data_IF_776584628623
#
_entry.id   IF_776584628623
#
_cell.length_a   1.000
_cell.length_b   1.000
_cell.length_c   1.000
_cell.angle_alpha   90.00
_cell.angle_beta   90.00
_cell.angle_gamma   90.00
#
_symmetry.space_group_name_H-M   'P 1'
#
loop_
_entity.id
_entity.type
_entity.pdbx_description
1 polymer ?
#
# COMPACT_ATOMS: atom_id res chain seq x y z
N UNK A 1 21.22 25.90 2.96
CA UNK A 1 20.90 25.65 4.05
C UNK A 1 19.73 25.04 4.40
N UNK A 2 19.95 23.82 4.65
CA UNK A 2 19.35 22.69 5.43
C UNK A 2 18.80 22.62 6.82
N UNK A 3 17.54 23.17 6.75
CA UNK A 3 16.24 23.10 8.10
C UNK A 3 16.50 21.42 8.93
N UNK A 4 17.68 21.42 9.17
CA UNK A 4 17.82 20.04 10.46
C UNK A 4 16.12 19.87 10.69
N UNK A 5 15.70 18.87 10.43
CA UNK A 5 14.40 18.68 10.92
C UNK A 5 15.05 18.16 12.37
N UNK A 6 14.31 19.10 13.43
CA UNK A 6 14.88 18.43 14.50
C UNK A 6 13.87 17.62 15.32
N UNK A 7 13.09 16.98 14.95
CA UNK A 7 12.40 15.85 15.62
C UNK A 7 13.75 14.46 15.65
N UNK A 8 13.33 14.17 16.75
CA UNK A 8 14.21 12.66 16.94
C UNK A 8 13.74 11.51 15.64
N UNK A 9 14.46 10.92 15.14
CA UNK A 9 13.99 10.16 13.94
C UNK A 9 13.49 9.05 14.49
N UNK A 10 13.16 8.53 15.97
CA UNK A 10 12.13 7.31 16.56
C UNK A 10 10.31 7.95 16.61
N UNK A 11 10.47 9.10 16.37
CA UNK A 11 9.04 9.41 16.16
C UNK A 11 8.25 9.33 14.80
N UNK A 12 8.92 9.34 13.74
CA UNK A 12 8.50 9.39 12.06
C UNK A 12 8.98 8.14 11.40
N UNK A 13 10.37 7.23 11.62
CA UNK A 13 10.80 6.37 10.78
C UNK A 13 9.87 5.36 11.66
N UNK A 14 9.17 5.02 12.89
CA UNK A 14 8.53 3.36 12.45
C UNK A 14 7.47 3.97 11.69
N UNK A 15 6.23 5.09 11.73
CA UNK A 15 5.21 5.04 11.15
C UNK A 15 5.21 5.00 9.59
N UNK A 16 5.94 5.81 8.89
CA UNK A 16 6.68 5.75 8.08
C UNK A 16 6.44 4.58 7.26
N UNK A 17 7.49 3.93 7.83
CA UNK A 17 7.58 2.91 7.24
C UNK A 17 6.47 1.59 7.07
N UNK A 18 5.65 1.57 8.45
CA UNK A 18 4.53 1.26 8.81
C UNK A 18 3.54 1.49 7.76
N UNK A 19 3.60 2.75 7.50
CA UNK A 19 2.35 2.66 6.18
C UNK A 19 2.56 2.91 4.78
N UNK A 20 3.63 2.70 4.41
CA UNK A 20 4.46 1.95 3.35
C UNK A 20 4.44 0.64 2.94
N UNK A 21 4.43 -0.22 4.55
CA UNK A 21 4.16 -1.74 4.18
C UNK A 21 2.86 -2.24 3.83
N UNK A 22 1.95 -1.73 4.37
CA UNK A 22 0.59 -2.17 4.20
C UNK A 22 0.13 -1.92 2.71
N UNK A 23 -0.05 -1.14 2.18
CA UNK A 23 -0.42 -1.04 0.76
C UNK A 23 0.08 -2.09 -0.09
N UNK A 24 1.65 -2.14 0.04
CA UNK A 24 2.15 -3.32 -1.05
C UNK A 24 1.39 -4.46 -0.40
N UNK A 25 1.39 -5.03 0.56
CA UNK A 25 0.84 -6.54 1.10
C UNK A 25 -0.57 -6.72 0.39
N UNK A 26 -0.93 -5.23 0.89
CA UNK A 26 -2.45 -5.48 0.44
C UNK A 26 -2.65 -6.09 -1.44
N UNK A 27 -1.52 -5.32 -1.76
CA UNK A 27 -1.75 -5.37 -3.06
C UNK A 27 -1.23 -6.48 -3.71
N UNK A 28 -0.48 -6.89 -3.30
CA UNK A 28 0.58 -8.23 -3.79
C UNK A 28 0.34 -9.45 -3.13
N UNK A 29 -0.66 -9.78 -2.41
CA UNK A 29 -0.59 -10.55 -0.98
C UNK A 29 -2.45 -10.88 -0.68
N UNK A 30 -2.74 -9.40 -0.43
CA UNK A 30 -4.17 -9.73 0.21
C UNK A 30 -5.13 -9.72 -1.41
N UNK A 31 -4.69 -8.98 -2.28
CA UNK A 31 -5.45 -9.03 -3.74
C UNK A 31 -5.54 -10.65 -3.78
N UNK A 32 -4.53 -11.66 -3.78
CA UNK A 32 -4.34 -12.75 -4.34
C UNK A 32 -5.92 -13.44 -3.43
N UNK A 33 -5.70 -13.14 -2.23
CA UNK A 33 -6.28 -13.94 -1.36
C UNK A 33 -8.11 -13.39 -1.44
N UNK A 34 -8.30 -12.79 -1.54
CA UNK A 34 -9.64 -11.76 -2.25
C UNK A 34 -9.72 -12.77 -3.27
N UNK A 35 -9.45 -12.53 -4.64
CA UNK A 35 -9.82 -12.93 -5.93
C UNK A 35 -10.17 -14.40 -5.89
N UNK A 36 -9.03 -15.45 -4.88
CA UNK A 36 -9.36 -16.16 -4.68
C UNK A 36 -10.87 -16.83 -3.78
N UNK A 37 -11.29 -15.97 -2.67
CA UNK A 37 -12.37 -16.21 -1.95
C UNK A 37 -13.82 -15.89 -2.96
N UNK A 38 -13.30 -14.66 -4.22
CA UNK A 38 -14.33 -14.54 -4.93
C UNK A 38 -14.42 -14.97 -5.69
N UNK A 39 -14.01 -16.25 -6.00
CA UNK A 39 -13.97 -17.55 -7.04
C UNK A 39 -13.35 -17.75 -8.47
N UNK A 40 -12.42 -16.44 -8.64
CA UNK A 40 -11.57 -16.00 -9.71
C UNK A 40 -10.49 -17.39 -9.69
N UNK A 41 -10.38 -17.76 -11.42
CA UNK A 41 -9.87 -19.07 -11.51
C UNK A 41 -8.38 -18.61 -11.51
N UNK A 42 -7.36 -20.03 -10.84
CA UNK A 42 -6.22 -19.37 -10.50
C UNK A 42 -5.05 -19.20 -11.70
N UNK A 43 -5.57 -19.38 -13.04
CA UNK A 43 -4.67 -18.56 -13.81
C UNK A 43 -4.89 -17.50 -14.34
N UNK A 44 -5.81 -16.87 -13.90
CA UNK A 44 -6.40 -15.37 -14.12
C UNK A 44 -5.82 -14.74 -13.21
N UNK A 45 -5.92 -14.98 -11.66
CA UNK A 45 -5.24 -14.77 -10.63
C UNK A 45 -4.08 -14.35 -10.63
N UNK A 46 -2.78 -15.76 -11.23
CA UNK A 46 -1.55 -16.13 -11.08
C UNK A 46 -1.24 -14.79 -12.56
N UNK A 47 -1.87 -14.84 -13.43
CA UNK A 47 -1.37 -13.75 -14.50
C UNK A 47 -1.28 -12.33 -14.30
N UNK A 48 -2.77 -12.15 -13.92
CA UNK A 48 -3.17 -10.89 -13.84
C UNK A 48 -2.40 -9.78 -12.68
N UNK A 49 -2.39 -10.69 -11.35
CA UNK A 49 -1.93 -10.04 -10.52
C UNK A 49 -0.55 -10.12 -10.10
N UNK A 50 0.23 -11.24 -11.06
CA UNK A 50 1.81 -10.54 -10.93
C UNK A 50 2.41 -9.79 -11.87
N UNK A 51 1.48 -8.96 -12.73
CA UNK A 51 1.59 -7.71 -13.13
C UNK A 51 1.95 -6.15 -12.23
N UNK A 52 0.91 -6.85 -10.63
CA UNK A 52 0.96 -5.65 -10.17
C UNK A 52 1.94 -5.21 -9.11
N UNK A 53 3.05 -6.21 -9.47
CA UNK A 53 4.32 -5.94 -9.07
C UNK A 53 4.77 -4.88 -9.89
N UNK A 54 4.65 -4.67 -11.23
CA UNK A 54 5.52 -4.00 -12.51
C UNK A 54 5.98 -2.86 -12.16
N UNK A 55 5.02 -1.71 -11.38
CA UNK A 55 5.39 -0.33 -10.55
C UNK A 55 6.85 -0.52 -10.34
N UNK A 56 6.55 -1.05 -9.07
CA UNK A 56 8.19 -1.37 -8.34
C UNK A 56 9.54 -1.42 -9.30
N UNK A 57 9.10 -2.58 -10.24
CA UNK A 57 10.14 -3.02 -10.80
C UNK A 57 10.84 -1.39 -11.95
N UNK A 58 9.48 -0.64 -12.26
CA UNK A 58 9.78 0.52 -12.83
C UNK A 58 10.17 1.88 -12.75
N UNK A 59 9.65 1.87 -11.31
CA UNK A 59 9.89 2.93 -10.95
C UNK A 59 11.21 4.10 -11.08
N UNK A 60 12.20 3.51 -11.11
CA UNK A 60 13.17 4.26 -11.45
C UNK A 60 13.31 5.43 -12.76
N UNK A 61 11.98 5.06 -13.58
CA UNK A 61 11.84 6.07 -14.92
C UNK A 61 11.01 7.22 -14.45
N UNK A 62 10.20 6.98 -13.63
CA UNK A 62 9.48 8.49 -12.69
C UNK A 62 10.02 8.75 -11.59
N UNK A 63 10.38 8.13 -11.24
CA UNK A 63 11.44 8.95 -9.63
C UNK A 63 12.05 9.72 -9.68
N UNK A 64 12.92 10.19 -10.86
CA UNK A 64 13.13 12.00 -11.14
C UNK A 64 12.05 12.70 -11.36
N UNK A 65 10.84 12.83 -11.63
CA UNK A 65 9.87 13.56 -11.51
C UNK A 65 9.36 14.26 -10.36
N UNK A 66 9.68 12.77 -9.33
CA UNK A 66 9.44 13.09 -7.76
C UNK A 66 10.35 13.46 -7.00
N UNK A 67 11.53 13.89 -7.41
CA UNK A 67 12.85 14.58 -7.29
C UNK A 67 12.81 15.87 -7.85
N UNK A 68 12.46 16.32 -8.52
CA UNK A 68 12.33 17.49 -9.47
C UNK A 68 11.20 18.26 -9.14
N UNK A 69 10.13 17.33 -8.99
CA UNK A 69 8.69 18.63 -8.74
C UNK A 69 8.40 18.53 -7.00
N UNK A 70 7.78 19.61 -6.26
CA UNK A 70 7.11 19.72 -5.47
C UNK A 70 8.27 19.16 -4.07
N UNK A 71 7.61 18.56 -2.96
CA UNK A 71 8.81 18.30 -1.59
C UNK A 71 8.34 16.92 -1.61
N UNK A 72 8.72 15.58 -1.07
CA UNK A 72 8.48 14.63 -0.41
C UNK A 72 7.11 14.49 0.44
N UNK A 73 7.24 15.32 1.08
CA UNK A 73 6.12 15.27 2.21
C UNK A 73 4.33 15.40 1.26
N UNK A 74 4.27 16.67 -0.06
CA UNK A 74 3.31 16.46 -1.11
C UNK A 74 2.99 15.28 -1.11
N UNK A 75 3.74 14.43 -2.37
CA UNK A 75 4.35 13.48 -2.76
C UNK A 75 3.65 12.40 -1.96
N UNK A 76 4.00 12.02 -0.82
CA UNK A 76 3.94 11.08 0.61
C UNK A 76 2.11 11.38 0.59
N UNK A 77 1.86 12.54 0.74
CA UNK A 77 0.26 12.88 1.47
C UNK A 77 -0.43 12.31 -0.12
N UNK A 78 -0.28 13.24 -1.38
CA UNK A 78 -0.97 13.20 -2.24
C UNK A 78 -1.17 11.48 -3.01
N UNK A 79 0.18 10.41 -2.51
CA UNK A 79 -0.02 9.10 -2.71
C UNK A 79 -0.85 8.42 -1.48
N UNK A 80 -0.85 8.89 -0.56
CA UNK A 80 -1.79 8.41 0.81
C UNK A 80 -2.95 8.68 0.02
N UNK A 81 -3.67 9.62 -0.39
CA UNK A 81 -5.11 9.97 -0.99
C UNK A 81 -5.42 9.18 -2.24
N UNK A 82 -4.65 9.03 -2.77
CA UNK A 82 -4.91 8.12 -3.85
C UNK A 82 -4.76 6.63 -3.85
N UNK A 83 -3.96 6.30 -2.56
CA UNK A 83 -3.82 4.74 -2.29
C UNK A 83 -5.65 4.44 -1.79
N UNK A 84 -5.92 5.64 -0.49
CA UNK A 84 -7.47 5.86 0.01
C UNK A 84 -8.29 5.49 -0.43
N UNK A 85 -8.33 6.35 -1.52
CA UNK A 85 -9.43 6.78 -2.91
C UNK A 85 -9.37 4.99 -3.53
N UNK A 86 -8.28 4.66 -4.32
CA UNK A 86 -8.35 3.34 -4.78
C UNK A 86 -9.18 2.32 -3.79
N UNK A 87 -8.49 1.66 -2.72
CA UNK A 87 -9.00 1.26 -1.92
C UNK A 87 -10.26 1.22 -1.77
N UNK A 88 -10.95 2.57 -1.48
CA UNK A 88 -12.17 2.58 -1.40
C UNK A 88 -13.35 1.99 -2.43
N UNK A 89 -12.22 2.54 -3.95
CA UNK A 89 -13.48 2.30 -4.98
C UNK A 89 -13.17 0.37 -5.31
N UNK A 90 -11.79 -0.32 -5.13
CA UNK A 90 -11.97 -1.41 -5.01
C UNK A 90 -13.10 -2.18 -4.02
N UNK A 91 -13.23 -1.72 -2.97
CA UNK A 91 -14.57 -2.16 -2.29
C UNK A 91 -15.93 -1.68 -2.57
N UNK A 92 -16.17 -1.05 -3.06
CA UNK A 92 -17.59 -0.90 -4.01
C UNK A 92 -17.50 -1.51 -5.56
N UNK A 93 -16.64 -1.59 -5.77
CA UNK A 93 -16.22 -2.77 -6.70
C UNK A 93 -17.07 -4.07 -6.96
N UNK A 94 -16.55 -4.97 -5.89
CA UNK A 94 -16.64 -6.38 -5.62
C UNK A 94 -17.66 -6.43 -5.63
N UNK A 95 -19.10 -5.82 -5.47
CA UNK A 95 -20.37 -6.66 -5.78
C UNK A 95 -20.80 -6.16 -6.64
N UNK A 96 -20.10 -5.89 -7.24
CA UNK A 96 -20.50 -5.75 -9.30
C UNK A 96 -20.28 -6.99 -9.96
N UNK A 97 -20.76 -6.86 -11.14
CA UNK A 97 -20.90 -7.79 -12.27
C UNK A 97 -19.57 -7.84 -13.24
N UNK A 98 -18.99 -6.85 -13.11
CA UNK A 98 -17.23 -6.62 -13.64
C UNK A 98 -16.22 -6.50 -12.65
N UNK A 99 -16.72 -6.84 -11.11
CA UNK A 99 -15.72 -6.81 -10.02
C UNK A 99 -14.37 -7.16 -10.44
N UNK A 100 -13.87 -8.30 -11.15
CA UNK A 100 -12.33 -8.46 -11.45
C UNK A 100 -11.81 -7.03 -12.11
N UNK A 101 -12.30 -6.88 -13.09
CA UNK A 101 -11.46 -5.78 -14.20
C UNK A 101 -11.66 -4.85 -13.52
N UNK A 102 -12.98 -4.13 -12.82
CA UNK A 102 -12.68 -3.07 -12.18
C UNK A 102 -11.74 -2.88 -11.22
N UNK A 103 -12.18 -4.09 -9.86
CA UNK A 103 -10.77 -3.95 -8.92
C UNK A 103 -9.65 -4.12 -9.54
N UNK A 104 -9.32 -5.20 -10.52
CA UNK A 104 -7.76 -5.59 -10.82
C UNK A 104 -7.34 -3.49 -11.46
N UNK A 105 -8.37 -2.89 -12.26
CA UNK A 105 -7.80 -1.35 -12.74
C UNK A 105 -7.17 -0.20 -11.26
N UNK A 106 -8.42 -0.44 -10.17
CA UNK A 106 -7.81 0.33 -8.68
C UNK A 106 -6.74 -0.14 -8.30
N UNK A 107 -6.44 -1.81 -8.81
CA UNK A 107 -5.25 -2.52 -7.96
C UNK A 107 -3.99 -1.86 -9.16
N UNK A 108 -4.40 -1.59 -9.90
CA UNK A 108 -3.23 -1.10 -10.81
C UNK A 108 -2.75 0.57 -10.60
N UNK A 109 -3.71 1.20 -10.51
CA UNK A 109 -4.11 2.70 -9.57
C UNK A 109 -2.82 2.80 -8.21
N UNK A 110 -3.29 1.87 -7.38
CA UNK A 110 -3.26 1.48 -5.96
C UNK A 110 -1.48 1.59 -6.31
N UNK A 111 -1.13 0.17 -6.97
CA UNK A 111 0.29 0.01 -7.26
C UNK A 111 1.00 1.22 -7.76
N UNK A 112 0.89 2.14 -8.96
CA UNK A 112 1.50 3.11 -8.94
C UNK A 112 1.45 4.06 -7.62
N UNK A 113 0.67 4.31 -6.96
CA UNK A 113 0.44 5.11 -5.94
C UNK A 113 1.33 4.88 -4.65
N UNK A 114 1.55 3.50 -4.80
CA UNK A 114 2.43 2.80 -3.26
C UNK A 114 3.59 2.81 -3.98
N UNK A 115 3.79 2.17 -4.96
CA UNK A 115 5.72 3.20 -5.57
C UNK A 115 5.90 4.26 -5.56
N UNK A 116 4.90 5.03 -6.45
CA UNK A 116 5.41 6.38 -6.08
C UNK A 116 5.71 6.87 -4.92
N UNK A 117 4.85 6.41 -3.58
CA UNK A 117 4.69 6.90 -2.60
C UNK A 117 6.04 6.51 -1.48
N UNK A 118 6.55 5.39 -1.86
CA UNK A 118 7.92 4.49 -1.48
C UNK A 118 8.90 5.71 -2.06
N UNK A 119 9.09 5.95 -2.99
CA UNK A 119 10.33 6.86 -3.72
C UNK A 119 10.28 8.37 -2.95
N UNK A 120 8.91 8.70 -2.51
CA UNK A 120 8.94 10.23 -1.74
C UNK A 120 9.39 9.32 -0.27
N UNK A 121 9.02 8.37 0.33
CA UNK A 121 9.44 7.90 1.68
C UNK A 121 10.86 7.78 1.77
N UNK A 122 11.84 7.05 0.83
CA UNK A 122 13.13 7.17 0.97
C UNK A 122 13.33 8.25 0.46
N UNK A 123 13.09 9.30 -0.23
CA UNK A 123 13.95 10.74 -0.66
C UNK A 123 13.92 10.97 0.58
N UNK A 124 12.87 11.44 1.37
CA UNK A 124 12.78 12.45 2.71
C UNK A 124 13.54 11.50 3.72
N UNK A 125 13.85 10.06 3.96
CA UNK A 125 14.84 9.27 4.63
C UNK A 125 15.95 10.12 4.63
N UNK A 126 16.77 9.87 3.21
CA UNK A 126 18.03 10.34 2.96
C UNK A 126 18.16 12.19 2.85
N UNK A 127 17.17 12.48 2.72
CA UNK A 127 17.67 13.89 3.17
C UNK A 127 17.41 14.62 4.67
N UNK A 128 16.37 13.53 5.17
CA UNK A 128 16.57 14.27 6.47
C UNK A 128 17.32 13.45 7.91
N UNK A 129 18.13 12.88 7.55
CA UNK A 129 18.99 12.25 8.45
C UNK A 129 20.21 12.26 8.03
N UNK A 130 21.42 12.29 8.44
CA UNK A 130 22.58 12.29 8.39
C UNK A 130 23.22 10.44 7.66
N UNK A 131 24.17 10.80 7.11
CA UNK A 131 24.57 9.75 6.51
C UNK A 131 25.04 8.73 7.92
N UNK A 132 25.61 8.82 9.02
CA UNK A 132 25.31 8.02 10.36
C UNK A 132 24.48 7.40 11.16
N UNK A 133 23.31 8.38 10.71
CA UNK A 133 21.77 8.12 11.18
C UNK A 133 21.48 7.06 10.16
N UNK A 134 21.76 7.35 8.88
CA UNK A 134 20.87 6.53 7.82
C UNK A 134 21.48 4.83 7.82
N UNK A 135 22.83 4.74 8.26
CA UNK A 135 23.30 3.84 8.22
C UNK A 135 22.89 2.65 9.60
N UNK A 136 22.55 3.65 10.80
CA UNK A 136 21.76 2.80 11.87
C UNK A 136 20.15 2.90 11.54
N UNK A 137 19.82 3.55 11.30
CA UNK A 137 18.66 3.19 10.74
C UNK A 137 17.82 2.38 9.29
N UNK A 138 18.98 2.51 9.08
CA UNK A 138 18.72 1.06 7.58
C UNK A 138 17.81 -0.38 8.26
N UNK A 139 18.26 -1.28 9.01
CA UNK A 139 17.86 -2.02 9.68
C UNK A 139 16.37 -1.65 10.03
N UNK A 140 16.30 -0.60 10.77
CA UNK A 140 15.03 -0.52 11.87
C UNK A 140 13.75 -0.32 10.54
N UNK A 141 14.12 0.74 9.39
CA UNK A 141 13.18 0.72 8.34
C UNK A 141 12.88 -0.39 7.89
N UNK A 142 13.62 -1.66 7.75
CA UNK A 142 13.39 -2.79 7.04
C UNK A 142 12.80 -3.69 8.24
N UNK A 143 13.11 -3.67 9.14
CA UNK A 143 12.59 -4.55 10.44
C UNK A 143 10.86 -3.63 10.88
N UNK A 144 10.21 -2.55 10.39
CA UNK A 144 9.37 -1.48 11.17
C UNK A 144 8.08 -1.88 9.14
N UNK A 145 8.56 -2.18 8.51
CA UNK A 145 8.24 -2.78 7.17
C UNK A 145 7.53 -4.40 7.08
N UNK A 146 8.67 -4.99 7.12
CA UNK A 146 8.63 -6.08 7.42
C UNK A 146 7.26 -6.54 8.72
N UNK A 147 7.28 -5.87 9.99
CA UNK A 147 6.24 -5.75 10.57
C UNK A 147 4.82 -5.21 10.07
N UNK A 148 4.34 -4.37 9.36
CA UNK A 148 3.97 -3.58 8.25
C UNK A 148 3.39 -5.10 7.62
N UNK A 149 4.04 -5.27 6.92
CA UNK A 149 3.25 -6.76 6.20
C UNK A 149 2.94 -8.08 6.54
N UNK A 150 3.46 -8.46 7.50
CA UNK A 150 2.49 -9.37 8.28
C UNK A 150 1.90 -8.79 9.13
N UNK A 151 1.64 -7.95 9.82
CA UNK A 151 0.44 -7.63 10.74
C UNK A 151 -0.61 -7.16 9.84
N UNK A 152 -0.24 -6.40 8.38
CA UNK A 152 -1.38 -6.08 7.30
C UNK A 152 -1.99 -7.09 6.86
N UNK A 153 -1.12 -8.07 6.66
CA UNK A 153 -1.86 -9.23 5.83
C UNK A 153 -2.80 -9.90 6.92
N UNK A 154 -2.35 -9.94 8.24
CA UNK A 154 -2.83 -10.81 8.80
C UNK A 154 -3.92 -10.29 9.92
N UNK A 155 -4.19 -8.84 10.17
CA UNK A 155 -4.85 -8.62 10.14
C UNK A 155 -6.13 -7.84 9.19
N UNK A 156 -6.00 -7.86 8.19
CA UNK A 156 -7.37 -7.75 6.86
C UNK A 156 -7.65 -8.63 6.85
N UNK A 157 -6.93 -9.72 6.30
CA UNK A 157 -7.59 -11.47 6.29
C UNK A 157 -8.22 -12.02 7.40
N UNK A 158 -7.80 -11.54 8.97
CA UNK A 158 -8.98 -11.94 10.48
C UNK A 158 -10.11 -11.47 9.76
N UNK A 159 -10.01 -9.88 9.51
CA UNK A 159 -11.29 -8.78 9.69
C UNK A 159 -12.14 -9.51 8.25
N UNK A 160 -11.86 -9.54 7.23
CA UNK A 160 -12.31 -10.00 6.05
C UNK A 160 -12.84 -11.55 6.36
N UNK A 161 -12.29 -12.80 7.12
CA UNK A 161 -12.83 -13.84 7.62
C UNK A 161 -13.97 -13.32 8.70
N UNK A 162 -14.04 -12.83 9.91
CA UNK A 162 -15.15 -12.39 10.65
C UNK A 162 -16.09 -11.85 9.72
N UNK A 163 -15.78 -10.72 8.87
CA UNK A 163 -16.90 -10.66 8.23
C UNK A 163 -17.84 -11.95 7.29
N UNK A 164 -17.29 -12.52 6.83
CA UNK A 164 -17.53 -13.92 5.82
C UNK A 164 -18.26 -14.83 6.71
N UNK A 165 -18.34 -15.19 8.13
CA UNK A 165 -18.53 -16.22 8.88
C UNK A 165 -20.01 -15.04 9.14
N UNK A 166 -20.09 -13.77 9.33
CA UNK A 166 -20.80 -12.85 10.28
C UNK A 166 -21.82 -12.91 9.34
N UNK A 167 -21.54 -12.43 7.85
CA UNK A 167 -22.62 -12.06 6.85
C UNK A 167 -23.05 -13.09 6.05
N UNK A 168 -22.46 -14.60 6.07
CA UNK A 168 -22.63 -15.81 5.19
C UNK A 168 -22.03 -15.39 3.80
N UNK A 169 -21.64 -14.05 3.16
CA UNK A 169 -21.77 -13.71 1.89
C UNK A 169 -20.20 -12.79 1.66
N UNK A 170 -19.21 -13.66 0.93
CA UNK A 170 -18.20 -13.59 0.79
C UNK A 170 -17.69 -12.12 -0.08
N UNK A 171 -18.64 -11.83 -0.40
CA UNK A 171 -18.87 -10.62 -2.10
C UNK A 171 -18.62 -9.38 -0.50
N UNK A 172 -19.67 -9.15 0.00
CA UNK A 172 -19.98 -8.74 1.45
C UNK A 172 -18.67 -8.13 2.51
N UNK A 173 -18.57 -9.42 2.81
CA UNK A 173 -16.84 -9.25 3.70
C UNK A 173 -15.95 -8.78 2.92
N UNK A 174 -15.44 -9.07 1.71
CA UNK A 174 -14.59 -8.55 0.79
C UNK A 174 -14.73 -7.08 0.64
N UNK A 175 -16.08 -6.86 -0.06
CA UNK A 175 -16.31 -5.12 -0.07
C UNK A 175 -16.00 -4.93 1.17
N UNK A 176 -16.79 -4.79 2.07
CA UNK A 176 -16.87 -4.34 3.53
C UNK A 176 -14.90 -3.74 4.30
N UNK A 177 -14.52 -4.91 3.62
CA UNK A 177 -13.07 -5.00 4.43
C UNK A 177 -12.23 -4.16 3.32
N UNK A 178 -12.36 -4.06 2.25
CA UNK A 178 -11.75 -2.95 1.20
C UNK A 178 -11.88 -1.53 1.39
N UNK A 179 -13.34 -1.71 1.92
CA UNK A 179 -13.99 -0.03 2.16
C UNK A 179 -13.37 0.41 3.79
N UNK A 180 -13.54 -0.86 4.87
CA UNK A 180 -12.32 -0.20 5.88
C UNK A 180 -11.32 0.08 5.57
N UNK A 181 -10.17 -0.58 4.78
CA UNK A 181 -8.84 -0.31 4.82
C UNK A 181 -8.55 1.05 3.71
N UNK A 182 -9.17 1.30 2.60
CA UNK A 182 -9.59 2.47 2.29
C UNK A 182 -9.93 3.45 3.24
N UNK A 183 -10.47 3.60 4.14
CA UNK A 183 -11.23 4.36 5.02
C UNK A 183 -10.02 4.93 5.75
N UNK A 184 -9.17 3.31 6.64
CA UNK A 184 -7.93 3.55 7.72
C UNK A 184 -6.51 4.28 7.01
N UNK A 185 -6.20 3.95 5.12
CA UNK A 185 -5.38 4.62 4.28
C UNK A 185 -5.80 6.31 4.21
N UNK A 186 -6.68 7.07 4.79
CA UNK A 186 -7.12 8.04 4.78
C UNK A 186 -6.55 8.89 6.11
N UNK A 187 -6.60 8.61 7.21
CA UNK A 187 -5.97 8.96 8.36
C UNK A 187 -4.35 8.95 8.24
#
# INVERSE_FOLDING_TARGET
MSKTIKNNPWYWIPPLYLTEGIPYVLIITVSVIMYKKLGVDNSDIGLYTSFLYLPWVIKPLWSPLVDLYGTKRKWFLAMQLVLSFAFLCIGLSVPTDQFFVLTLAFFWLASFASATNDIASDGFYLLALKEEQQSFFIGLRSTFYRVAMVTGQGLIVIVAGYLEVTYGDNTKAWSLTMVLVGGLMFI
#
